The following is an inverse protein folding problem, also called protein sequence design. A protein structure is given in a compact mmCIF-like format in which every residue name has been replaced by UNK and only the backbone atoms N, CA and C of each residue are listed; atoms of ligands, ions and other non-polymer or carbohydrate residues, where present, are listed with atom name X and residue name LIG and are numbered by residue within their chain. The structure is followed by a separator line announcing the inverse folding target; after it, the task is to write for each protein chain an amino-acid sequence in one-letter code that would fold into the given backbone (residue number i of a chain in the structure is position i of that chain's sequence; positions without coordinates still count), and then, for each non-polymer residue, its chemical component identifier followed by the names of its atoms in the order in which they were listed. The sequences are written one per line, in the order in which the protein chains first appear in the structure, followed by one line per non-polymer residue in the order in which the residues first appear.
data_IF_397833460062
#
_entry.id   IF_397833460062
#
_cell.length_a   1.000
_cell.length_b   1.000
_cell.length_c   1.000
_cell.angle_alpha   90.00
_cell.angle_beta   90.00
_cell.angle_gamma   90.00
#
_symmetry.space_group_name_H-M   'P 1'
#
loop_
_entity.id
_entity.type
_entity.pdbx_description
1 polymer ?
#
# COMPACT_ATOMS: atom_id res chain seq x y z
N UNK A 1 7.23 10.15 15.61
CA UNK A 1 5.42 9.56 16.43
C UNK A 1 5.26 8.40 15.61
N UNK A 2 4.27 7.45 16.74
CA UNK A 2 4.36 6.25 16.15
C UNK A 2 3.07 5.63 15.82
N UNK A 3 2.27 4.60 15.20
CA UNK A 3 0.84 4.24 15.34
C UNK A 3 1.01 2.68 15.57
N UNK A 4 0.11 2.33 16.38
CA UNK A 4 -0.15 1.05 16.87
C UNK A 4 -1.74 0.61 15.98
N UNK A 5 -2.19 -0.71 15.94
CA UNK A 5 -3.61 -1.45 15.48
C UNK A 5 -3.47 -2.42 16.42
N UNK A 6 -4.72 -2.42 16.63
CA UNK A 6 -4.75 -4.48 17.42
C UNK A 6 -5.60 -4.89 16.53
N UNK A 7 -4.76 -6.22 16.29
CA UNK A 7 -5.05 -7.57 15.62
C UNK A 7 -6.64 -7.87 15.62
N UNK A 8 -7.25 -8.17 16.73
CA UNK A 8 -8.23 -8.14 16.71
C UNK A 8 -9.41 -7.11 16.74
N UNK A 9 -8.92 -5.72 16.31
CA UNK A 9 -9.71 -5.04 16.41
C UNK A 9 -9.72 -3.96 14.84
N UNK A 10 -8.88 -4.96 14.29
CA UNK A 10 -8.56 -4.34 12.69
C UNK A 10 -9.12 -5.80 12.07
N UNK A 11 -9.91 -4.66 10.64
CA UNK A 11 -10.64 -5.59 9.80
C UNK A 11 -9.22 -6.62 9.11
N UNK A 12 -9.43 -8.14 8.83
CA UNK A 12 -8.43 -8.81 8.26
C UNK A 12 -7.96 -8.78 7.31
N UNK A 13 -8.36 -7.76 6.14
CA UNK A 13 -8.05 -7.70 4.94
C UNK A 13 -7.37 -6.33 4.95
N UNK A 14 -6.74 -5.63 6.14
CA UNK A 14 -5.90 -4.99 6.30
C UNK A 14 -4.82 -5.15 6.44
N UNK A 15 -4.59 -6.28 7.72
CA UNK A 15 -3.64 -6.71 8.41
C UNK A 15 -2.45 -7.14 7.44
N UNK A 16 -2.40 -7.95 6.14
CA UNK A 16 -1.12 -8.09 5.35
C UNK A 16 -0.79 -6.81 4.85
N UNK A 17 -1.27 -6.33 4.78
CA UNK A 17 -1.04 -4.54 4.18
C UNK A 17 -0.19 -3.49 5.64
N UNK A 18 -0.50 -3.53 6.63
CA UNK A 18 0.04 -3.37 7.82
C UNK A 18 1.08 -3.65 8.06
N UNK A 19 1.59 -5.07 8.10
CA UNK A 19 2.52 -5.70 8.56
C UNK A 19 3.75 -5.80 7.45
N UNK A 20 2.99 -5.60 6.17
CA UNK A 20 4.12 -5.48 5.41
C UNK A 20 4.67 -3.72 5.30
N UNK A 21 3.92 -2.69 5.67
CA UNK A 21 3.93 -1.42 6.22
C UNK A 21 5.13 -1.21 7.20
N UNK A 22 5.04 -2.17 8.23
CA UNK A 22 5.72 -2.26 9.62
C UNK A 22 7.15 -2.13 9.09
N UNK A 23 7.42 -2.91 8.12
CA UNK A 23 8.92 -3.20 7.71
C UNK A 23 10.15 -1.96 7.42
N UNK A 24 8.82 -0.25 6.94
CA UNK A 24 9.26 0.79 6.92
C UNK A 24 9.04 1.60 7.33
N UNK A 25 7.73 1.92 7.63
CA UNK A 25 7.14 2.96 8.53
C UNK A 25 6.58 2.51 9.86
N UNK A 26 6.61 3.39 10.73
CA UNK A 26 6.44 3.69 12.29
C UNK A 26 4.97 2.98 12.38
N UNK A 27 4.41 1.77 11.98
CA UNK A 27 3.09 1.35 12.37
C UNK A 27 3.71 -0.06 12.49
N UNK A 28 2.93 0.13 14.05
CA UNK A 28 2.94 -1.37 14.66
C UNK A 28 2.06 -1.84 15.29
N UNK A 29 1.97 -3.07 16.15
CA UNK A 29 0.84 -3.93 16.59
C UNK A 29 1.38 -3.60 18.00
N UNK A 30 -0.01 -3.26 18.94
CA UNK A 30 -0.19 -3.34 20.06
C UNK A 30 1.02 -3.26 21.06
N UNK A 31 1.42 -1.81 21.07
CA UNK A 31 2.06 -0.95 22.12
C UNK A 31 1.36 0.24 22.17
N UNK A 32 1.17 0.55 23.65
CA UNK A 32 -0.09 1.31 23.97
C UNK A 32 0.67 2.70 24.18
N UNK A 33 1.58 2.81 22.94
CA UNK A 33 2.48 4.09 23.07
C UNK A 33 2.62 4.39 21.49
N UNK A 34 2.13 5.91 21.45
CA UNK A 34 1.83 6.16 19.93
C UNK A 34 0.51 6.64 19.65
N UNK A 35 0.04 6.79 18.21
CA UNK A 35 -1.60 6.79 17.88
C UNK A 35 -2.25 5.33 17.93
N UNK A 36 -3.28 5.53 18.28
CA UNK A 36 -4.04 3.90 18.15
C UNK A 36 -4.94 4.45 16.37
N UNK A 37 -4.59 3.35 15.58
CA UNK A 37 -5.48 3.26 14.51
C UNK A 37 -6.62 2.22 15.00
N UNK A 38 -7.98 2.79 14.33
CA UNK A 38 -9.07 2.05 14.48
C UNK A 38 -9.37 2.65 12.72
N UNK A 39 -9.86 1.61 12.45
CA UNK A 39 -10.51 1.45 11.17
C UNK A 39 -12.10 0.82 11.25
N UNK A 40 -12.98 1.42 10.10
CA UNK A 40 -14.09 1.09 9.69
C UNK A 40 -14.53 0.88 8.78
N UNK A 41 -15.23 0.19 8.03
CA UNK A 41 -15.89 0.29 6.55
C UNK A 41 -17.02 1.41 6.37
N UNK A 42 -16.84 2.09 5.02
CA UNK A 42 -17.82 2.62 5.19
C UNK A 42 -19.40 2.29 4.11
N UNK A 43 -19.90 2.73 4.44
CA UNK A 43 -21.36 2.02 3.33
C UNK A 43 -20.75 2.35 1.65
N UNK A 44 -20.78 1.12 1.20
CA UNK A 44 -20.78 1.14 -0.29
C UNK A 44 -21.45 2.82 -1.13
N UNK A 45 -22.47 3.66 -0.66
CA UNK A 45 -23.09 4.57 -1.29
C UNK A 45 -22.61 5.31 -0.58
N UNK A 46 -21.95 5.74 0.04
CA UNK A 46 -21.25 6.92 0.69
C UNK A 46 -20.26 7.61 -0.82
N UNK A 47 -20.18 8.85 -0.15
CA UNK A 47 -19.77 10.04 -1.81
C UNK A 47 -18.79 10.13 -1.36
N UNK A 48 -17.99 9.64 -0.30
CA UNK A 48 -16.28 9.61 -0.11
C UNK A 48 -15.73 8.42 0.33
N UNK A 49 -14.39 8.36 -0.29
CA UNK A 49 -13.35 7.13 -0.43
C UNK A 49 -12.98 6.93 1.41
N UNK A 50 -12.40 8.04 1.87
CA UNK A 50 -12.26 7.72 3.32
C UNK A 50 -13.08 8.83 4.01
N UNK A 51 -12.65 8.69 5.24
CA UNK A 51 -12.91 10.07 6.40
C UNK A 51 -11.59 9.40 7.82
N UNK A 52 -11.10 10.58 7.91
CA UNK A 52 -10.09 10.40 9.30
C UNK A 52 -10.95 11.44 10.32
N UNK A 53 -10.68 10.79 11.25
CA UNK A 53 -10.60 11.96 12.47
C UNK A 53 -9.17 11.66 13.45
N UNK A 54 -8.64 12.42 13.78
CA UNK A 54 -7.41 12.42 15.04
C UNK A 54 -7.67 13.30 16.21
N UNK A 55 -7.77 12.86 17.45
CA UNK A 55 -8.20 13.21 18.38
C UNK A 55 -7.57 12.67 19.78
N UNK A 56 -7.31 13.20 20.61
CA UNK A 56 -7.02 12.54 21.98
C UNK A 56 -5.67 11.14 22.28
N UNK A 57 -5.13 10.89 21.07
CA UNK A 57 -4.13 10.45 20.41
C UNK A 57 -4.72 8.74 19.85
N UNK A 58 -6.40 9.41 18.93
CA UNK A 58 -7.02 8.18 18.41
C UNK A 58 -7.07 8.52 16.98
N UNK A 59 -7.12 7.41 15.87
CA UNK A 59 -7.30 7.88 14.61
C UNK A 59 -8.12 7.30 14.29
N UNK A 60 -9.32 8.03 13.87
CA UNK A 60 -10.43 7.02 13.18
C UNK A 60 -10.15 6.78 11.81
N UNK A 61 -10.23 5.62 10.95
CA UNK A 61 -10.05 5.88 9.39
C UNK A 61 -11.55 5.07 8.75
N UNK A 62 -11.99 5.90 8.73
CA UNK A 62 -13.46 5.19 7.71
C UNK A 62 -12.99 5.03 6.40
N UNK A 63 -13.28 3.45 5.89
CA UNK A 63 -12.68 3.44 4.60
C UNK A 63 -13.96 2.60 2.94
N UNK A 64 -14.00 2.84 2.04
CA UNK A 64 -14.77 2.19 0.95
C UNK A 64 -13.41 1.05 0.53
N UNK A 65 -11.81 1.12 0.73
CA UNK A 65 -11.43 -0.14 0.18
C UNK A 65 -10.40 -0.18 0.67
N UNK A 66 -9.76 -1.35 1.04
CA UNK A 66 -8.17 -1.42 1.40
C UNK A 66 -7.11 -0.05 1.02
N UNK A 67 -7.16 -0.05 -0.32
CA UNK A 67 -6.19 1.27 -0.86
C UNK A 67 -6.72 2.43 -0.03
N UNK A 68 -7.92 3.03 0.25
CA UNK A 68 -8.66 4.22 0.53
C UNK A 68 -8.11 4.03 1.92
N UNK A 69 -8.02 3.02 2.80
CA UNK A 69 -7.31 2.96 4.38
C UNK A 69 -5.98 3.61 4.37
N UNK A 70 -4.96 2.78 3.56
CA UNK A 70 -3.62 2.98 3.16
C UNK A 70 -3.47 4.60 3.11
N UNK A 71 -4.14 4.82 1.68
CA UNK A 71 -4.00 6.43 1.40
C UNK A 71 -4.55 7.58 2.48
N UNK A 72 -5.40 7.19 3.53
CA UNK A 72 -6.13 7.93 4.36
C UNK A 72 -4.54 7.85 5.63
N UNK A 73 -4.49 6.40 5.67
CA UNK A 73 -2.73 6.53 6.63
C UNK A 73 -1.58 7.36 6.42
N UNK A 74 -1.67 7.62 4.76
CA UNK A 74 -0.30 8.12 3.93
C UNK A 74 -0.42 9.63 4.26
N UNK A 75 -1.65 10.27 4.15
CA UNK A 75 -2.03 11.69 4.46
C UNK A 75 -1.82 11.67 6.16
N UNK A 76 -2.86 10.82 6.84
CA UNK A 76 -2.38 11.24 8.78
C UNK A 76 -0.65 11.09 8.89
N UNK A 77 0.21 10.30 8.45
CA UNK A 77 1.43 10.17 8.62
C UNK A 77 2.14 11.50 8.76
N UNK A 78 1.95 12.41 7.03
CA UNK A 78 2.19 13.71 6.71
C UNK A 78 1.65 14.67 7.43
N UNK A 79 0.26 14.74 7.87
CA UNK A 79 -0.08 15.73 8.67
C UNK A 79 0.46 15.72 10.24
N UNK A 80 1.01 14.42 10.75
CA UNK A 80 1.49 14.51 11.83
C UNK A 80 2.89 14.87 11.75
N UNK A 81 3.66 14.78 10.64
CA UNK A 81 5.03 15.51 10.87
C UNK A 81 4.85 16.67 10.61
N UNK A 82 4.00 17.41 10.45
CA UNK A 82 3.68 18.72 10.05
C UNK A 82 3.22 19.03 11.42
N UNK A 83 3.39 18.50 12.56
CA UNK A 83 3.12 18.74 13.72
C UNK A 83 1.38 18.99 14.08
N UNK A 84 0.61 18.42 13.49
CA UNK A 84 -0.77 18.16 13.82
C UNK A 84 -1.34 17.31 14.43
N UNK A 85 -1.61 17.69 16.44
CA UNK A 85 -2.18 16.60 16.99
C UNK A 85 -3.45 16.73 16.78
N UNK A 86 -4.66 17.18 16.25
CA UNK A 86 -5.97 17.07 16.22
C UNK A 86 -6.19 17.52 15.16
N UNK A 87 -7.27 16.40 13.74
CA UNK A 87 -7.23 17.08 12.77
C UNK A 87 -8.63 15.91 11.91
N UNK A 88 -9.22 16.41 11.07
CA UNK A 88 -10.33 16.15 10.23
C UNK A 88 -10.18 16.42 9.05
N UNK A 89 -10.56 14.89 8.06
CA UNK A 89 -10.75 15.50 6.63
C UNK A 89 -11.13 14.04 6.25
N UNK A 90 -11.80 14.71 4.92
CA UNK A 90 -12.15 13.86 3.91
C UNK A 90 -11.79 13.57 2.66
N UNK A 91 -12.10 12.48 1.41
CA UNK A 91 -11.55 12.44 0.38
C UNK A 91 -12.54 11.82 -0.26
N UNK A 92 -12.49 12.11 -1.51
CA UNK A 92 -13.12 11.50 -3.04
C UNK A 92 -12.32 11.24 -3.71
N UNK A 93 -11.99 9.90 -4.23
CA UNK A 93 -10.99 9.61 -5.48
C UNK A 93 -11.66 10.08 -6.74
N UNK A 94 -11.16 10.65 -7.95
CA UNK A 94 -11.40 10.96 -8.96
C UNK A 94 -11.61 10.40 -9.91
N UNK A 95 -10.44 8.66 -10.11
CA UNK A 95 -10.09 7.98 -10.32
C UNK A 95 -10.41 6.60 -9.68
N UNK A 96 -11.00 5.62 -10.72
CA UNK A 96 -11.34 4.26 -10.20
C UNK A 96 -9.93 3.70 -10.12
N UNK A 97 -8.92 3.89 -11.20
CA UNK A 97 -7.85 3.01 -11.43
C UNK A 97 -6.58 4.20 -10.94
N UNK A 98 -5.94 3.66 -10.20
CA UNK A 98 -4.58 4.56 -10.18
C UNK A 98 -3.26 4.02 -9.90
N UNK A 99 -2.69 3.40 -11.82
CA UNK A 99 -1.71 3.10 -11.27
C UNK A 99 -0.41 3.62 -11.93
N UNK A 100 0.84 2.67 -12.00
CA UNK A 100 2.61 3.09 -12.18
C UNK A 100 3.15 1.92 -13.07
N UNK A 101 3.44 2.42 -14.00
CA UNK A 101 3.79 1.54 -14.90
C UNK A 101 5.16 1.47 -14.98
N UNK A 102 6.10 0.54 -14.22
CA UNK A 102 7.28 0.49 -14.19
C UNK A 102 8.69 0.04 -15.50
N UNK A 103 9.08 0.75 -16.26
CA UNK A 103 10.06 0.37 -17.66
C UNK A 103 10.96 -0.90 -16.56
N UNK A 104 10.90 -2.23 -16.79
CA UNK A 104 11.79 -3.63 -17.30
C UNK A 104 11.80 -3.78 -18.24
N UNK A 105 12.35 -2.94 -18.87
CA UNK A 105 12.94 -3.63 -20.51
C UNK A 105 14.03 -2.74 -21.06
N UNK A 106 14.57 -1.21 -20.21
CA UNK A 106 15.79 -0.74 -20.93
C UNK A 106 16.78 -0.39 -19.54
N UNK A 107 16.80 -2.12 -19.63
CA UNK A 107 18.08 -3.22 -18.69
C UNK A 107 18.03 -2.85 -17.65
N UNK A 108 17.57 -2.21 -16.84
CA UNK A 108 17.31 -2.05 -15.52
C UNK A 108 15.84 -2.68 -15.21
N UNK A 109 16.11 -4.13 -14.87
CA UNK A 109 14.91 -4.74 -14.52
C UNK A 109 15.16 -5.09 -12.73
N UNK A 110 13.52 -4.29 -12.16
CA UNK A 110 13.68 -4.34 -10.86
C UNK A 110 13.96 -5.66 -10.37
N UNK A 111 14.41 -5.17 -8.81
CA UNK A 111 14.50 -6.58 -8.31
C UNK A 111 13.27 -6.70 -7.33
N UNK A 112 12.33 -8.01 -7.30
CA UNK A 112 11.33 -8.26 -6.19
C UNK A 112 11.01 -7.42 -5.39
N UNK A 113 12.39 -7.51 -4.47
CA UNK A 113 11.60 -7.00 -3.17
C UNK A 113 11.90 -5.49 -3.39
N UNK A 114 12.71 -4.91 -4.03
CA UNK A 114 12.65 -3.45 -4.41
C UNK A 114 11.31 -3.06 -5.11
N UNK A 115 10.50 -3.78 -5.44
CA UNK A 115 9.50 -3.50 -6.04
C UNK A 115 8.19 -3.47 -4.99
N UNK A 116 8.07 -4.48 -3.86
CA UNK A 116 7.50 -4.65 -2.59
C UNK A 116 7.82 -3.60 -1.71
N UNK A 117 9.53 -2.60 -1.94
CA UNK A 117 9.44 -1.32 -1.39
C UNK A 117 8.65 -0.33 -2.15
N UNK A 118 8.30 -0.24 -3.40
CA UNK A 118 7.68 0.74 -4.23
C UNK A 118 5.68 0.50 -3.58
N UNK A 119 5.68 -1.20 -3.78
CA UNK A 119 4.15 -0.77 -3.26
C UNK A 119 4.09 -0.85 -1.88
N UNK A 120 4.36 -0.60 -0.88
CA UNK A 120 4.09 -0.12 0.16
C UNK A 120 3.89 1.74 0.19
N UNK A 121 4.75 2.25 -1.12
CA UNK A 121 5.22 3.52 -0.76
C UNK A 121 3.19 4.11 -1.65
N UNK A 122 3.45 3.35 -2.49
CA UNK A 122 2.45 3.38 -3.74
C UNK A 122 0.84 3.32 -2.81
N UNK A 123 0.98 2.70 -1.87
CA UNK A 123 -0.35 2.14 -1.55
C UNK A 123 -0.68 3.46 -0.31
N UNK A 124 0.35 3.86 0.49
CA UNK A 124 -0.10 5.17 1.20
C UNK A 124 -0.13 6.06 0.20
N UNK A 125 0.22 6.30 -1.07
CA UNK A 125 0.00 7.48 -2.00
C UNK A 125 -1.31 7.45 -2.87
N UNK A 126 -1.90 5.95 -2.09
CA UNK A 126 -3.63 5.61 -3.17
C UNK A 126 -3.25 4.82 -4.02
N UNK A 127 -2.36 4.77 -4.89
CA UNK A 127 -2.10 3.84 -6.19
C UNK A 127 -2.92 2.37 -5.87
N UNK A 128 -3.93 1.90 -6.89
CA UNK A 128 -4.57 0.59 -6.65
C UNK A 128 -4.25 -0.27 -7.69
N UNK A 129 -2.81 -0.24 -8.70
CA UNK A 129 -2.20 -0.77 -9.28
C UNK A 129 -0.51 -0.62 -9.67
N UNK A 130 -0.07 -1.98 -10.17
CA UNK A 130 1.18 -1.75 -10.24
C UNK A 130 1.39 -2.66 -11.62
N UNK A 131 2.47 -1.69 -12.80
CA UNK A 131 2.24 -2.32 -13.96
C UNK A 131 3.62 -2.73 -14.13
N UNK A 132 4.08 -3.79 -14.54
CA UNK A 132 5.26 -4.06 -15.10
C UNK A 132 5.73 -3.21 -16.89
N UNK A 133 6.58 -2.93 -17.36
CA UNK A 133 6.65 -2.82 -18.60
C UNK A 133 7.68 -4.04 -19.13
N UNK A 134 7.35 -4.78 -20.07
CA UNK A 134 8.92 -6.02 -20.00
C UNK A 134 8.39 -6.78 -21.35
N UNK A 135 8.74 -6.01 -22.08
CA UNK A 135 9.78 -6.41 -23.65
C UNK A 135 9.97 -7.98 -23.62
N UNK A 136 11.18 -8.42 -23.31
CA UNK A 136 11.70 -9.31 -23.25
C UNK A 136 12.12 -10.24 -21.56
N UNK A 137 11.67 -9.47 -20.35
CA UNK A 137 12.24 -9.68 -19.59
C UNK A 137 11.49 -10.15 -18.27
N UNK A 138 10.86 -11.74 -19.02
CA UNK A 138 9.83 -12.90 -17.88
C UNK A 138 9.97 -14.04 -19.07
N UNK A 139 10.05 -14.77 -18.16
CA UNK A 139 9.89 -16.42 -19.11
C UNK A 139 8.58 -16.49 -19.80
N UNK A 140 9.34 -17.12 -20.99
CA UNK A 140 8.16 -17.59 -21.82
C UNK A 140 8.35 -19.81 -21.99
N UNK A 141 7.68 -20.81 -21.23
CA UNK A 141 7.74 -21.38 -21.47
C UNK A 141 8.25 -22.51 -23.05
N UNK A 142 9.69 -22.97 -23.00
CA UNK A 142 10.01 -23.65 -24.54
C UNK A 142 10.83 -22.30 -25.32
N UNK A 143 10.77 -21.37 -24.47
CA UNK A 143 11.88 -19.95 -25.51
C UNK A 143 13.00 -19.94 -24.16
N UNK A 144 13.82 -20.69 -25.04
CA UNK A 144 15.39 -20.28 -24.02
C UNK A 144 16.25 -18.98 -23.84
N UNK A 145 15.65 -18.57 -24.96
CA UNK A 145 16.95 -17.33 -25.91
C UNK A 145 15.78 -16.11 -25.33
N UNK A 146 14.34 -16.20 -25.36
CA UNK A 146 13.76 -14.99 -24.79
C UNK A 146 14.04 -14.44 -23.02
N UNK A 147 14.82 -13.48 -23.34
CA UNK A 147 14.98 -12.69 -22.26
C UNK A 147 16.54 -13.56 -21.81
N UNK A 148 17.24 -13.98 -22.66
CA UNK A 148 18.63 -14.64 -22.34
C UNK A 148 19.75 -13.17 -21.76
N UNK A 149 20.08 -13.20 -20.58
CA UNK A 149 21.61 -12.71 -20.12
C UNK A 149 20.50 -11.67 -20.06
N UNK A 150 19.12 -11.13 -19.80
CA UNK A 150 18.53 -9.70 -19.68
C UNK A 150 18.28 -9.64 -18.30
N UNK A 151 18.25 -10.64 -17.39
CA UNK A 151 17.51 -10.37 -15.72
C UNK A 151 15.99 -10.38 -15.42
N UNK A 152 15.23 -11.68 -16.96
CA UNK A 152 13.84 -11.99 -17.19
C UNK A 152 13.63 -12.66 -15.69
N UNK A 153 12.34 -11.99 -15.35
CA UNK A 153 11.67 -12.34 -14.32
C UNK A 153 11.19 -13.86 -14.56
N UNK A 154 11.10 -15.17 -13.32
CA UNK A 154 10.62 -16.18 -13.45
C UNK A 154 9.12 -15.89 -13.31
N UNK A 155 8.70 -16.89 -13.24
CA UNK A 155 6.80 -17.35 -13.05
C UNK A 155 6.39 -17.12 -11.80
N UNK A 156 7.56 -17.66 -10.71
CA UNK A 156 7.65 -17.85 -9.28
C UNK A 156 7.50 -15.98 -8.64
N UNK A 157 8.07 -15.44 -9.24
CA UNK A 157 8.84 -14.42 -8.49
C UNK A 157 7.65 -13.48 -9.03
N UNK A 158 6.85 -13.47 -10.47
CA UNK A 158 5.86 -12.49 -10.84
C UNK A 158 4.78 -13.19 -9.58
N UNK A 159 4.45 -14.63 -9.38
CA UNK A 159 3.31 -14.53 -8.87
C UNK A 159 3.49 -13.96 -7.11
N UNK A 160 4.83 -14.01 -6.98
CA UNK A 160 4.50 -13.33 -5.21
C UNK A 160 5.01 -12.07 -5.11
N UNK A 161 4.80 -11.33 -6.58
CA UNK A 161 4.66 -9.92 -6.64
C UNK A 161 3.10 -9.80 -6.38
N UNK A 162 2.29 -10.17 -7.50
CA UNK A 162 1.25 -9.96 -7.63
C UNK A 162 0.19 -10.76 -6.04
N UNK A 163 0.65 -11.77 -5.43
CA UNK A 163 0.31 -12.37 -3.90
C UNK A 163 0.77 -10.72 -3.12
N UNK A 164 1.48 -10.23 -3.21
CA UNK A 164 2.01 -9.17 -2.21
C UNK A 164 1.12 -8.15 -2.15
N UNK A 165 0.60 -7.69 -3.30
CA UNK A 165 0.02 -6.44 -4.33
C UNK A 165 -1.25 -6.55 -4.05
N UNK A 166 -1.77 -7.66 -3.76
CA UNK A 166 -3.22 -8.09 -3.59
C UNK A 166 -3.42 -8.14 -1.85
#
# INVERSE_FOLDING_TARGET
MHFYWLPEKTPSALIPGLKALAEEYPVHTGTQEGIELMFEKLPSDSEVNNHVTLANGQARVAYKSPTDAFRALGRLMGEITEGRSEMEFQEKANFETLTAMIDCSRNGVMKIDHLKYWLRRMALMGFNGLTLYTEDTYEVPGEPYFGYLRGRYTTAELRELDRYAS
#
